data_IF_915026274072
#
_entry.id   IF_915026274072
#
_cell.length_a   1.000
_cell.length_b   1.000
_cell.length_c   1.000
_cell.angle_alpha   90.00
_cell.angle_beta   90.00
_cell.angle_gamma   90.00
#
_symmetry.space_group_name_H-M   'P 1'
#
loop_
_entity.id
_entity.type
_entity.pdbx_description
1 polymer ?
#
# COMPACT_ATOMS: atom_id res chain seq x y z
N UNK A 1 2.62 10.72 19.82
CA UNK A 1 3.42 9.68 18.87
C UNK A 1 3.10 10.55 17.19
N UNK A 2 4.10 10.58 16.51
CA UNK A 2 4.11 10.80 15.70
C UNK A 2 3.41 9.72 14.44
N UNK A 3 2.23 10.28 14.14
CA UNK A 3 1.38 9.65 12.83
C UNK A 3 2.07 9.14 11.99
N UNK A 4 2.14 8.13 11.23
CA UNK A 4 2.51 7.81 9.92
C UNK A 4 1.50 7.67 9.20
N UNK A 5 1.68 7.63 7.54
CA UNK A 5 0.90 7.51 6.99
C UNK A 5 1.30 5.82 6.01
N UNK A 6 0.68 5.37 6.02
CA UNK A 6 0.79 3.43 5.57
C UNK A 6 0.96 4.15 4.30
N UNK A 7 1.56 3.42 3.48
CA UNK A 7 1.55 3.30 2.00
C UNK A 7 1.76 1.81 1.53
N UNK A 8 1.15 1.45 0.32
CA UNK A 8 1.30 0.54 -0.43
C UNK A 8 1.37 0.88 -1.75
N UNK A 9 1.90 -0.31 -2.31
CA UNK A 9 2.09 0.02 -3.59
C UNK A 9 1.13 -0.37 -4.68
N UNK A 10 0.85 0.58 -5.55
CA UNK A 10 -0.44 1.12 -6.10
C UNK A 10 -0.82 -0.43 -6.93
N UNK A 11 0.29 -1.61 -7.34
CA UNK A 11 -0.13 -3.19 -7.40
C UNK A 11 -0.72 -3.97 -7.13
N UNK A 12 -1.05 -3.84 -5.55
CA UNK A 12 -1.63 -4.13 -4.67
C UNK A 12 -3.10 -3.67 -4.86
N UNK A 13 -3.45 -2.56 -5.13
CA UNK A 13 -4.88 -2.42 -5.63
C UNK A 13 -5.22 -2.88 -6.99
N UNK A 14 -4.58 -2.79 -8.04
CA UNK A 14 -4.24 -2.90 -9.39
C UNK A 14 -4.59 -4.43 -9.48
N UNK A 15 -4.32 -5.48 -8.57
CA UNK A 15 -4.61 -6.69 -8.76
C UNK A 15 -5.83 -7.51 -8.16
N UNK A 16 -5.89 -6.65 -6.91
CA UNK A 16 -6.91 -6.78 -6.01
C UNK A 16 -8.69 -6.13 -7.12
N UNK A 17 -8.69 -5.15 -7.78
CA UNK A 17 -9.67 -4.54 -8.08
C UNK A 17 -9.76 -6.08 -9.78
N UNK A 18 -8.83 -6.45 -10.08
CA UNK A 18 -8.98 -7.30 -10.82
C UNK A 18 -9.05 -8.64 -10.83
N UNK A 19 -8.92 -9.12 -9.40
CA UNK A 19 -9.89 -9.90 -8.30
C UNK A 19 -11.03 -10.04 -7.80
N UNK A 20 -11.65 -8.74 -7.93
CA UNK A 20 -12.68 -8.64 -7.44
C UNK A 20 -14.10 -8.61 -8.80
N UNK A 21 -13.19 -8.50 -10.25
CA UNK A 21 -14.30 -8.27 -11.04
C UNK A 21 -15.05 -9.76 -11.51
N UNK A 22 -15.09 -10.82 -11.25
CA UNK A 22 -15.26 -11.72 -11.23
C UNK A 22 -16.48 -12.26 -10.53
N UNK A 23 -16.66 -11.25 -8.91
CA UNK A 23 -17.55 -11.52 -8.09
C UNK A 23 -19.14 -10.60 -8.71
N UNK A 24 -18.64 -9.17 -8.89
CA UNK A 24 -19.28 -8.08 -8.68
C UNK A 24 -19.16 -7.89 -10.29
N UNK A 25 -20.99 -7.01 -10.67
CA UNK A 25 -20.65 -7.01 -11.95
C UNK A 25 -20.74 -5.22 -12.52
N UNK A 26 -20.46 -4.05 -11.33
CA UNK A 26 -20.15 -3.27 -11.10
C UNK A 26 -19.39 -2.82 -9.78
N UNK A 27 -18.23 -2.98 -10.28
CA UNK A 27 -16.90 -2.35 -9.31
C UNK A 27 -16.86 -1.06 -8.51
N UNK A 28 -17.48 -0.14 -9.55
CA UNK A 28 -17.18 1.59 -9.41
C UNK A 28 -17.89 1.83 -8.02
N UNK A 29 -18.67 1.46 -7.70
CA UNK A 29 -19.23 2.00 -6.28
C UNK A 29 -18.21 1.93 -5.63
N UNK A 30 -17.65 0.11 -5.20
CA UNK A 30 -16.88 -0.03 -4.35
C UNK A 30 -15.77 0.47 -4.13
N UNK A 31 -15.15 1.03 -5.29
CA UNK A 31 -13.88 1.97 -5.69
C UNK A 31 -14.31 3.19 -5.61
N UNK A 32 -15.51 3.87 -5.81
CA UNK A 32 -15.12 5.27 -5.55
C UNK A 32 -15.50 5.16 -3.73
N UNK A 33 -16.26 4.54 -3.22
CA UNK A 33 -16.43 4.10 -1.53
C UNK A 33 -15.51 4.42 -0.93
N UNK A 34 -14.38 3.44 -1.63
CA UNK A 34 -12.94 3.26 -0.80
C UNK A 34 -12.10 4.47 -1.36
N UNK A 35 -12.13 5.52 -1.61
CA UNK A 35 -11.33 6.46 -2.32
C UNK A 35 -9.90 6.43 -2.90
N UNK A 36 -10.03 5.22 -3.32
CA UNK A 36 -8.65 5.13 -4.27
C UNK A 36 -8.70 5.67 -5.35
N UNK A 37 -7.32 6.01 -5.64
CA UNK A 37 -7.08 7.17 -7.28
C UNK A 37 -7.66 6.24 -8.40
N UNK A 38 -8.14 7.13 -9.28
CA UNK A 38 -8.57 6.57 -10.80
C UNK A 38 -7.36 6.42 -11.28
N UNK A 39 -7.57 5.64 -12.30
CA UNK A 39 -6.77 5.35 -13.22
C UNK A 39 -5.27 5.01 -12.85
N UNK A 40 -4.93 3.84 -11.82
CA UNK A 40 -3.49 3.30 -11.40
C UNK A 40 -2.54 3.27 -12.12
N UNK A 41 -3.36 2.61 -13.25
CA UNK A 41 -2.13 1.90 -14.34
C UNK A 41 -1.91 3.32 -14.97
N UNK A 42 -2.00 4.38 -15.15
CA UNK A 42 -1.23 5.43 -15.87
C UNK A 42 -0.97 6.87 -14.91
N UNK A 43 -1.04 6.24 -13.96
CA UNK A 43 -0.41 7.28 -12.54
C UNK A 43 1.03 6.86 -12.74
N UNK A 44 1.98 8.04 -12.41
CA UNK A 44 3.42 7.72 -12.31
C UNK A 44 3.32 7.42 -10.89
N UNK A 45 2.57 7.65 -9.61
CA UNK A 45 2.54 7.50 -8.82
C UNK A 45 3.06 5.55 -8.25
N UNK A 46 4.13 5.55 -7.24
CA UNK A 46 4.54 3.51 -7.17
C UNK A 46 3.64 3.28 -5.99
N UNK A 47 3.67 4.09 -5.01
CA UNK A 47 2.70 4.18 -3.95
C UNK A 47 1.24 4.85 -3.93
N UNK A 48 -0.08 4.27 -3.08
CA UNK A 48 -1.21 5.00 -2.85
C UNK A 48 -1.05 5.32 -1.09
N UNK A 49 -2.11 5.28 -0.14
CA UNK A 49 -3.02 5.40 0.83
C UNK A 49 -3.47 4.19 1.14
N UNK A 50 -2.82 3.17 2.30
CA UNK A 50 -3.07 2.06 2.13
C UNK A 50 -4.62 2.11 3.15
N UNK A 51 -4.90 2.61 3.99
CA UNK A 51 -6.00 3.16 4.14
C UNK A 51 -7.44 3.31 3.18
N UNK A 52 -6.92 3.64 1.83
CA UNK A 52 -7.89 3.62 0.85
C UNK A 52 -8.19 2.58 0.04
N UNK A 53 -6.99 1.61 -0.03
CA UNK A 53 -6.51 0.38 -0.27
C UNK A 53 -7.84 -0.55 0.66
N UNK A 54 -7.17 -0.34 2.19
CA UNK A 54 -8.13 -1.22 3.48
C UNK A 54 -9.70 -1.02 3.32
N UNK A 55 -10.19 0.32 2.64
CA UNK A 55 -11.39 0.49 2.59
C UNK A 55 -12.16 -0.49 1.30
N UNK A 56 -11.41 -0.39 0.13
CA UNK A 56 -11.61 -1.69 -0.99
C UNK A 56 -12.31 -3.12 -0.28
N UNK A 57 -11.06 -3.41 0.67
CA UNK A 57 -10.98 -5.10 1.22
C UNK A 57 -12.07 -4.85 2.14
N UNK A 58 -12.57 -3.70 2.78
CA UNK A 58 -13.64 -3.97 3.22
C UNK A 58 -14.64 -3.70 2.82
N UNK A 59 -14.90 -3.16 2.25
CA UNK A 59 -16.16 -2.72 1.01
C UNK A 59 -16.66 -4.21 0.02
N UNK A 60 -15.55 -4.95 0.17
CA UNK A 60 -15.59 -6.14 -0.30
C UNK A 60 -15.87 -7.23 0.36
N UNK A 61 -15.70 -7.30 1.63
CA UNK A 61 -15.77 -8.12 3.10
C UNK A 61 -17.85 -8.08 3.38
N UNK A 62 -18.00 -6.43 3.31
CA UNK A 62 -19.11 -6.52 3.31
C UNK A 62 -20.17 -6.86 2.51
N UNK A 63 -20.02 -6.81 0.86
CA UNK A 63 -20.25 -7.61 0.17
C UNK A 63 -20.80 -8.58 -0.80
N UNK A 64 -19.46 -9.06 -0.34
CA UNK A 64 -19.09 -10.54 -1.23
C UNK A 64 -19.55 -12.03 -0.11
N UNK A 65 -20.10 -13.02 -0.28
CA UNK A 65 -20.32 -14.22 0.17
C UNK A 65 -18.83 -14.61 0.84
N UNK A 66 -18.86 -15.15 2.39
CA UNK A 66 -17.62 -15.92 2.98
C UNK A 66 -16.44 -16.53 1.91
N UNK A 67 -17.09 -17.46 1.47
CA UNK A 67 -16.35 -18.13 0.00
C UNK A 67 -15.56 -17.44 -0.86
N UNK A 68 -16.48 -16.31 -1.60
CA UNK A 68 -15.91 -15.37 -2.71
C UNK A 68 -15.10 -14.59 -2.15
N UNK A 69 -15.02 -13.98 -0.92
CA UNK A 69 -14.17 -13.24 -0.50
C UNK A 69 -12.93 -13.84 0.20
N UNK A 70 -13.03 -14.86 0.44
CA UNK A 70 -11.66 -15.71 0.63
C UNK A 70 -10.87 -16.19 -0.19
N UNK A 71 -11.64 -16.00 -1.67
CA UNK A 71 -11.09 -16.39 -2.86
C UNK A 71 -10.44 -15.42 -3.65
N UNK A 72 -11.20 -14.01 -2.98
CA UNK A 72 -10.79 -13.06 -3.37
C UNK A 72 -9.32 -12.28 -3.01
N UNK A 73 -9.22 -12.64 -1.55
CA UNK A 73 -8.07 -11.81 -0.88
C UNK A 73 -6.69 -12.86 -1.74
N UNK A 74 -7.00 -14.33 -1.68
CA UNK A 74 -6.14 -15.32 -2.13
C UNK A 74 -5.52 -15.32 -3.61
N UNK A 75 -6.44 -14.73 -4.41
CA UNK A 75 -5.72 -14.38 -5.65
C UNK A 75 -4.91 -13.03 -5.74
N UNK A 76 -6.01 -12.05 -5.25
CA UNK A 76 -5.38 -10.58 -5.57
C UNK A 76 -4.28 -10.94 -4.58
N UNK A 77 -3.71 -11.45 -3.67
CA UNK A 77 -2.33 -11.92 -3.05
C UNK A 77 -1.63 -12.22 -3.67
N UNK A 78 -2.18 -13.17 -4.65
CA UNK A 78 -0.81 -14.15 -4.97
C UNK A 78 -0.39 -13.42 -6.50
N UNK A 79 -1.21 -12.86 -7.02
CA UNK A 79 -1.11 -12.08 -8.00
C UNK A 79 0.15 -10.63 -7.75
N UNK A 80 -0.41 -10.08 -6.51
CA UNK A 80 0.29 -9.03 -6.50
C UNK A 80 1.73 -9.41 -5.92
N UNK A 81 1.83 -10.25 -5.08
CA UNK A 81 3.20 -10.95 -4.59
C UNK A 81 4.32 -11.58 -6.33
N UNK A 82 3.29 -12.41 -6.76
CA UNK A 82 4.14 -12.80 -8.34
C UNK A 82 4.61 -11.60 -9.06
N UNK A 83 3.73 -10.42 -8.94
CA UNK A 83 3.85 -9.00 -9.58
C UNK A 83 5.18 -8.12 -8.97
N UNK A 84 5.40 -7.97 -7.72
CA UNK A 84 6.14 -7.21 -6.92
C UNK A 84 7.18 -8.25 -6.90
N UNK A 85 7.79 -9.87 -6.97
CA UNK A 85 9.10 -10.26 -6.82
C UNK A 85 9.41 -10.37 -7.96
N UNK A 86 8.81 -10.17 -9.46
CA UNK A 86 9.66 -10.01 -10.34
C UNK A 86 10.22 -8.54 -10.88
N UNK A 87 9.64 -7.69 -10.36
CA UNK A 87 10.64 -6.00 -10.21
C UNK A 87 11.54 -6.37 -8.99
N UNK A 88 11.28 -6.77 -8.09
CA UNK A 88 12.85 -7.33 -6.74
C UNK A 88 13.59 -8.15 -7.60
N UNK A 89 13.93 -9.39 -8.47
CA UNK A 89 14.72 -9.83 -8.64
C UNK A 89 16.05 -9.66 -9.28
N UNK A 90 16.03 -7.84 -9.76
CA UNK A 90 16.80 -7.32 -10.01
C UNK A 90 18.39 -6.74 -9.25
N UNK A 91 17.92 -6.93 -8.09
CA UNK A 91 18.60 -6.73 -7.07
C UNK A 91 19.16 -7.50 -5.59
N UNK A 92 20.10 -8.17 -5.84
CA UNK A 92 20.93 -9.52 -5.47
C UNK A 92 21.59 -9.52 -4.22
N UNK A 93 21.06 -8.34 -3.06
CA UNK A 93 21.99 -8.09 -1.80
C UNK A 93 20.97 -8.09 -0.92
N UNK A 94 20.03 -7.51 -1.31
CA UNK A 94 18.70 -7.70 0.17
C UNK A 94 18.39 -9.20 0.53
N UNK A 95 18.52 -9.77 1.89
CA UNK A 95 17.83 -10.56 2.56
C UNK A 95 16.41 -10.70 2.24
N UNK A 96 15.89 -12.13 1.33
CA UNK A 96 14.44 -12.16 0.49
C UNK A 96 13.31 -12.13 1.63
N UNK A 97 13.27 -11.83 2.75
CA UNK A 97 12.53 -11.83 4.05
C UNK A 97 12.27 -10.12 4.32
N UNK A 98 13.54 -9.55 3.96
CA UNK A 98 12.99 -8.32 4.45
C UNK A 98 12.38 -7.56 3.31
N UNK A 99 12.03 -8.24 2.41
CA UNK A 99 11.47 -7.53 1.23
C UNK A 99 10.08 -7.61 1.18
N UNK A 100 9.36 -8.08 2.28
CA UNK A 100 8.08 -8.30 2.94
C UNK A 100 7.87 -6.52 3.10
N UNK A 101 8.96 -6.02 3.33
CA UNK A 101 8.41 -4.37 3.73
C UNK A 101 8.28 -3.41 2.43
N UNK A 102 8.78 -4.27 1.26
CA UNK A 102 8.16 -3.25 -0.17
C UNK A 102 6.75 -3.86 -0.38
N UNK A 103 6.34 -4.74 0.25
CA UNK A 103 5.00 -4.90 -0.39
C UNK A 103 3.76 -5.02 0.51
N UNK A 104 4.56 -4.53 1.83
CA UNK A 104 3.37 -4.30 3.09
C UNK A 104 4.05 -3.35 3.95
N UNK A 105 2.55 -2.54 4.22
CA UNK A 105 2.99 -1.20 5.31
C UNK A 105 3.11 -1.93 6.39
N UNK A 106 4.44 -2.51 6.52
CA UNK A 106 5.28 -3.26 8.30
C UNK A 106 6.07 -2.09 8.65
N UNK A 107 5.70 -2.24 10.19
CA UNK A 107 6.83 -1.29 10.78
C UNK A 107 7.98 -2.49 11.32
N UNK A 108 7.59 -3.54 11.75
CA UNK A 108 8.59 -4.03 12.35
C UNK A 108 8.60 -5.64 11.61
N UNK A 109 9.57 -6.62 11.23
CA UNK A 109 9.32 -7.96 11.02
C UNK A 109 10.28 -8.70 11.12
N UNK A 110 10.42 -9.71 12.15
CA UNK A 110 10.89 -10.70 12.17
C UNK A 110 10.63 -12.41 12.01
N UNK A 111 11.66 -13.56 11.81
CA UNK A 111 11.56 -14.44 11.46
C UNK A 111 12.51 -14.89 12.78
N UNK A 112 11.72 -16.33 13.51
CA UNK A 112 12.21 -16.89 14.32
C UNK A 112 12.18 -18.74 13.68
N UNK A 113 13.60 -19.35 14.09
CA UNK A 113 13.66 -21.19 14.47
C UNK A 113 13.48 -20.90 16.15
N UNK A 114 12.30 -21.61 16.21
CA UNK A 114 12.65 -21.94 17.74
C UNK A 114 12.31 -23.90 17.73
N UNK A 115 12.84 -24.21 18.24
CA UNK A 115 13.23 -25.73 19.15
C UNK A 115 12.59 -25.34 20.65
N UNK A 116 10.66 -25.70 20.26
CA UNK A 116 10.12 -26.16 21.48
C UNK A 116 10.70 -27.23 21.91
N UNK A 117 11.06 -28.63 21.37
CA UNK A 117 11.13 -29.20 22.00
C UNK A 117 12.54 -30.74 21.09
N UNK A 118 12.90 -31.31 21.49
CA UNK A 118 13.90 -32.18 20.85
C UNK A 118 13.46 -32.60 19.34
N UNK A 119 11.90 -32.79 19.34
CA UNK A 119 11.48 -33.00 17.97
C UNK A 119 11.00 -32.35 17.19
N UNK A 120 10.07 -30.93 17.58
CA UNK A 120 9.24 -29.86 17.13
C UNK A 120 10.49 -29.11 16.62
N UNK A 121 10.78 -28.35 15.58
CA UNK A 121 11.07 -26.83 15.57
C UNK A 121 10.14 -26.25 14.89
N UNK A 122 10.01 -25.36 14.75
CA UNK A 122 8.62 -24.37 13.90
C UNK A 122 9.32 -22.99 13.67
N UNK A 123 9.26 -22.89 12.19
CA UNK A 123 9.39 -21.49 11.38
C UNK A 123 8.63 -20.39 11.36
N UNK A 124 8.84 -19.50 12.06
CA UNK A 124 7.54 -18.37 12.60
C UNK A 124 8.06 -17.21 11.62
N UNK A 125 7.31 -16.38 10.90
CA UNK A 125 6.97 -14.83 10.78
C UNK A 125 6.46 -14.40 11.12
N UNK A 126 6.99 -12.62 12.09
CA UNK A 126 5.85 -12.12 13.20
C UNK A 126 6.18 -10.66 12.23
N UNK A 127 5.19 -10.21 11.88
CA UNK A 127 5.16 -8.47 11.71
C UNK A 127 3.56 -7.70 12.39
N UNK A 128 4.46 -6.54 12.20
CA UNK A 128 3.74 -5.41 12.86
C UNK A 128 3.07 -4.75 11.60
N UNK A 129 2.27 -4.29 11.35
CA UNK A 129 1.08 -3.53 10.30
C UNK A 129 1.51 -2.08 11.09
N UNK A 130 1.84 -0.92 9.89
CA UNK A 130 1.93 0.30 10.15
C UNK A 130 0.31 0.49 10.22
N UNK A 131 -0.53 1.50 11.12
CA UNK A 131 -1.75 2.18 11.79
C UNK A 131 -3.08 1.73 10.99
N UNK A 132 -3.19 0.31 10.63
CA UNK A 132 -4.39 0.18 10.30
C UNK A 132 -5.68 0.41 10.56
N UNK A 133 -6.18 1.03 11.26
CA UNK A 133 -7.01 1.68 11.55
C UNK A 133 -8.06 2.46 11.14
N UNK A 134 -9.18 2.39 10.89
CA UNK A 134 -10.47 1.11 11.34
C UNK A 134 -10.28 -0.02 10.50
N UNK A 135 -9.78 -0.43 9.53
CA UNK A 135 -10.03 -1.96 8.92
C UNK A 135 -8.78 -3.32 9.62
N UNK A 136 -9.25 -3.31 10.44
CA UNK A 136 -7.97 -3.82 10.98
C UNK A 136 -8.08 -5.64 10.65
N UNK A 137 -9.03 -6.00 10.61
CA UNK A 137 -9.02 -7.53 10.33
C UNK A 137 -8.82 -7.59 8.70
N UNK A 138 -9.73 -7.13 8.04
CA UNK A 138 -9.23 -7.57 6.64
C UNK A 138 -7.62 -6.73 6.53
N UNK A 139 -7.43 -6.03 7.10
CA UNK A 139 -6.00 -5.84 6.22
C UNK A 139 -4.88 -6.85 6.85
N UNK A 140 -5.21 -6.96 8.03
CA UNK A 140 -4.35 -8.57 8.83
C UNK A 140 -4.29 -9.52 7.72
N UNK A 141 -5.89 -10.32 7.29
CA UNK A 141 -6.07 -10.91 6.88
C UNK A 141 -5.63 -11.36 4.95
N UNK A 142 -5.56 -9.83 4.61
CA UNK A 142 -4.68 -9.51 3.19
C UNK A 142 -3.41 -9.70 3.98
N UNK A 143 -2.45 -9.35 4.55
CA UNK A 143 -1.02 -9.19 4.97
C UNK A 143 -0.74 -10.77 5.04
N UNK A 144 -1.17 -11.61 5.77
CA UNK A 144 -1.20 -12.89 5.92
C UNK A 144 -0.99 -13.52 4.54
N UNK A 145 -2.21 -12.82 3.83
CA UNK A 145 -1.86 -14.10 2.82
C UNK A 145 -1.10 -13.46 1.45
N UNK A 146 -0.37 -12.35 1.40
CA UNK A 146 0.54 -11.68 0.85
C UNK A 146 1.70 -12.28 1.35
N UNK A 147 2.24 -12.52 2.71
CA UNK A 147 3.28 -12.76 3.23
C UNK A 147 3.36 -14.30 2.43
N UNK A 148 2.65 -15.08 2.84
CA UNK A 148 2.55 -16.39 2.83
C UNK A 148 2.69 -16.81 1.21
N UNK A 149 1.98 -15.95 0.30
CA UNK A 149 2.33 -16.21 -1.32
C UNK A 149 3.57 -15.73 -1.62
N UNK A 150 4.05 -14.74 -1.16
CA UNK A 150 5.29 -14.28 -0.94
C UNK A 150 6.47 -15.39 -0.62
N UNK A 151 6.36 -15.95 0.39
CA UNK A 151 7.26 -17.00 1.21
C UNK A 151 7.46 -18.14 0.20
N UNK A 152 6.38 -18.84 -0.28
CA UNK A 152 5.90 -19.95 -1.06
C UNK A 152 6.66 -19.43 -2.45
N UNK A 153 6.78 -18.50 -2.91
CA UNK A 153 7.58 -18.23 -4.31
C UNK A 153 8.81 -18.19 -3.73
N UNK A 154 9.87 -17.83 -2.76
CA UNK A 154 10.95 -17.64 -2.67
C UNK A 154 11.67 -18.99 -1.39
N UNK A 155 10.91 -20.27 -1.24
CA UNK A 155 10.59 -20.83 -0.08
C UNK A 155 10.43 -22.15 -0.68
N UNK A 156 10.92 -22.96 -1.51
CA UNK A 156 10.18 -24.74 -1.63
C UNK A 156 9.64 -25.58 -0.83
N UNK A 157 10.60 -25.49 0.52
CA UNK A 157 10.25 -26.03 1.77
C UNK A 157 8.91 -25.52 2.54
N UNK A 158 8.45 -24.43 2.24
CA UNK A 158 7.47 -23.83 2.64
C UNK A 158 6.18 -24.57 1.84
N UNK A 159 4.85 -24.53 2.70
CA UNK A 159 3.74 -25.57 1.57
C UNK A 159 2.11 -24.79 3.02
N UNK A 160 1.79 -25.49 3.59
CA UNK A 160 0.78 -24.31 4.14
C UNK A 160 1.10 -24.37 5.67
N UNK A 161 0.93 -22.77 6.35
CA UNK A 161 0.59 -22.40 7.63
C UNK A 161 0.55 -23.93 8.53
N UNK A 162 0.99 -23.55 9.62
CA UNK A 162 0.38 -24.46 11.07
C UNK A 162 -0.75 -23.93 11.83
N UNK A 163 -0.86 -22.61 11.41
CA UNK A 163 -1.11 -21.47 12.63
C UNK A 163 -1.27 -20.21 12.12
N UNK A 164 -2.35 -19.31 12.74
CA UNK A 164 -1.73 -17.71 12.39
C UNK A 164 -2.35 -17.24 13.33
N UNK A 165 -1.80 -15.94 13.45
CA UNK A 165 -1.89 -14.77 14.77
C UNK A 165 -2.46 -13.67 14.17
N UNK A 166 -2.97 -13.51 14.97
CA UNK A 166 -4.12 -11.91 14.36
C UNK A 166 -4.12 -10.90 15.58
N UNK A 167 -3.86 -9.90 15.30
CA UNK A 167 -3.73 -8.61 16.74
C UNK A 167 -5.57 -8.41 16.87
N UNK A 168 -6.33 -7.94 15.50
CA UNK A 168 -7.59 -7.96 15.94
C UNK A 168 -8.30 -8.62 17.14
N UNK A 169 -8.96 -8.53 17.94
CA UNK A 169 -9.45 -8.82 19.06
C UNK A 169 -10.73 -9.27 18.87
N UNK A 170 -11.64 -8.47 18.08
CA UNK A 170 -13.10 -8.61 17.88
C UNK A 170 -13.21 -10.11 16.72
N UNK A 171 -14.03 -11.31 17.10
CA UNK A 171 -14.49 -12.81 16.68
C UNK A 171 -15.23 -12.33 15.53
N UNK A 172 -15.84 -11.31 15.63
CA UNK A 172 -16.87 -11.29 14.32
C UNK A 172 -16.95 -11.53 12.91
N UNK A 173 -15.70 -10.94 12.85
CA UNK A 173 -14.97 -11.09 11.37
C UNK A 173 -14.60 -12.40 10.86
N UNK A 174 -14.54 -13.03 12.14
CA UNK A 174 -14.09 -14.77 11.58
C UNK A 174 -14.60 -15.42 11.46
N UNK A 175 -16.14 -15.19 12.69
CA UNK A 175 -17.34 -16.02 12.58
C UNK A 175 -18.18 -15.51 11.22
N UNK A 176 -18.14 -14.59 10.82
CA UNK A 176 -18.53 -14.40 9.56
C UNK A 176 -18.01 -14.78 8.34
N UNK A 177 -16.74 -15.07 8.18
CA UNK A 177 -15.90 -15.79 7.21
C UNK A 177 -15.95 -16.98 7.08
N UNK A 178 -16.76 -17.96 8.36
CA UNK A 178 -17.05 -19.55 8.53
C UNK A 178 -15.97 -20.43 7.93
N UNK A 179 -14.95 -19.77 8.23
CA UNK A 179 -13.59 -20.41 7.78
C UNK A 179 -13.24 -21.93 8.67
N UNK A 180 -13.43 -22.93 7.60
CA UNK A 180 -13.65 -25.02 7.85
C UNK A 180 -12.55 -24.55 7.27
N UNK A 181 -10.84 -24.40 7.99
CA UNK A 181 -9.58 -24.72 7.94
C UNK A 181 -9.04 -25.51 8.97
N UNK A 182 -8.13 -25.93 8.72
CA UNK A 182 -7.20 -27.23 9.26
C UNK A 182 -6.23 -26.13 10.04
N UNK A 183 -6.15 -25.07 9.72
CA UNK A 183 -5.12 -23.74 10.01
C UNK A 183 -5.55 -23.04 11.00
N UNK A 184 -5.57 -23.23 12.09
CA UNK A 184 -5.99 -22.37 13.83
C UNK A 184 -5.70 -21.15 13.40
N UNK A 185 -6.74 -20.16 13.79
CA UNK A 185 -6.66 -18.86 14.23
C UNK A 185 -6.73 -18.17 15.71
N UNK A 186 -5.57 -17.50 16.09
CA UNK A 186 -5.48 -17.14 17.17
C UNK A 186 -5.34 -15.83 16.88
N UNK A 187 -6.42 -14.92 18.03
CA UNK A 187 -6.90 -13.67 17.72
C UNK A 187 -6.37 -12.93 19.21
N UNK A 188 -6.60 -11.51 18.99
CA UNK A 188 -5.90 -10.39 20.03
C UNK A 188 -4.34 -10.71 20.46
N UNK A 189 -3.19 -11.47 19.25
CA UNK A 189 -2.39 -11.41 19.59
C UNK A 189 -1.33 -10.16 19.64
N UNK A 190 -0.06 -9.97 20.03
CA UNK A 190 0.92 -8.93 20.08
C UNK A 190 0.84 -8.23 18.70
N UNK A 191 0.99 -9.42 17.89
CA UNK A 191 1.13 -9.09 16.13
C UNK A 191 0.65 -10.34 15.33
N UNK A 192 0.98 -10.06 13.81
CA UNK A 192 0.74 -10.94 12.61
C UNK A 192 1.58 -11.77 12.92
N UNK A 193 1.67 -13.23 12.91
CA UNK A 193 2.08 -14.34 12.60
C UNK A 193 1.77 -15.20 11.67
N UNK A 194 2.87 -16.01 10.92
CA UNK A 194 2.82 -16.91 10.31
C UNK A 194 3.65 -17.94 10.60
N UNK A 195 2.97 -19.56 11.28
CA UNK A 195 4.09 -20.57 11.56
C UNK A 195 3.98 -21.50 10.70
N UNK A 196 5.40 -22.18 10.77
CA UNK A 196 5.29 -23.16 9.76
C UNK A 196 5.77 -24.58 10.33
N UNK A 197 5.66 -25.97 9.98
CA UNK A 197 5.98 -27.03 10.92
C UNK A 197 7.46 -27.37 10.81
N UNK A 198 8.44 -28.17 11.23
CA UNK A 198 9.57 -28.55 11.67
C UNK A 198 10.74 -28.96 10.41
N UNK A 199 9.75 -29.27 9.05
CA UNK A 199 10.03 -29.93 7.56
C UNK A 199 10.72 -28.56 6.99
N UNK A 200 10.15 -27.46 7.57
CA UNK A 200 10.93 -25.75 6.80
C UNK A 200 12.26 -26.25 7.80
N UNK A 201 13.19 -25.97 6.63
CA UNK A 201 14.73 -26.27 6.80
C UNK A 201 15.09 -24.65 6.99
N UNK A 202 16.11 -25.10 8.68
CA UNK A 202 17.20 -24.12 8.82
C UNK A 202 18.08 -23.81 7.91
N UNK A 203 17.88 -22.57 6.96
CA UNK A 203 19.27 -22.35 6.38
C UNK A 203 20.67 -21.65 7.27
N UNK A 204 21.60 -21.55 6.42
CA UNK A 204 22.45 -20.82 7.32
C UNK A 204 23.06 -19.54 7.34
N UNK A 205 22.10 -18.88 6.11
CA UNK A 205 22.10 -17.61 6.06
C UNK A 205 21.08 -17.02 6.48
N UNK A 206 20.22 -17.44 7.16
CA UNK A 206 18.89 -17.05 7.90
C UNK A 206 18.99 -17.15 9.64
N UNK A 207 19.87 -16.04 9.76
CA UNK A 207 20.03 -15.93 10.77
C UNK A 207 18.55 -14.97 11.35
N UNK A 208 18.01 -14.94 12.59
CA UNK A 208 17.00 -14.51 12.90
C UNK A 208 16.68 -12.91 11.86
N UNK A 209 16.07 -13.06 11.44
CA UNK A 209 15.78 -11.73 10.88
C UNK A 209 15.08 -10.61 11.92
N UNK A 210 15.54 -9.85 11.93
CA UNK A 210 14.91 -8.47 12.54
C UNK A 210 15.28 -7.09 11.78
N UNK A 211 13.99 -7.03 11.54
CA UNK A 211 13.71 -5.45 10.90
C UNK A 211 13.23 -4.67 11.05
N UNK A 212 13.25 -3.51 11.60
CA UNK A 212 12.04 -1.92 11.49
C UNK A 212 12.58 -0.95 11.03
N UNK A 213 10.93 -0.56 10.71
CA UNK A 213 11.05 0.27 9.59
C UNK A 213 11.92 1.89 10.26
N UNK A 214 12.60 2.72 9.03
CA UNK A 214 12.95 3.65 8.86
C UNK A 214 12.45 4.83 9.21
N UNK A 215 11.94 5.79 10.08
CA UNK A 215 11.33 7.03 10.13
C UNK A 215 11.68 8.22 8.75
N UNK A 216 10.38 7.82 8.12
CA UNK A 216 11.04 8.97 7.19
C UNK A 216 9.80 10.06 7.20
N UNK A 217 10.37 11.48 6.78
CA UNK A 217 10.06 12.75 7.17
C UNK A 217 7.95 12.40 6.80
N UNK A 218 7.46 13.15 7.21
CA UNK A 218 5.50 13.20 7.37
C UNK A 218 5.49 14.15 5.95
N UNK A 219 6.21 15.22 5.00
CA UNK A 219 6.55 15.13 3.92
C UNK A 219 6.32 14.53 3.38
N UNK A 220 7.51 13.72 3.13
CA UNK A 220 7.73 12.75 2.04
C UNK A 220 6.29 11.78 1.76
N UNK A 221 6.20 11.13 2.94
CA UNK A 221 5.09 9.97 3.33
C UNK A 221 3.37 10.80 2.33
N UNK A 222 3.60 12.07 3.10
CA UNK A 222 2.17 12.66 2.52
C UNK A 222 2.89 13.05 0.46
N UNK A 223 3.43 13.39 0.19
CA UNK A 223 3.89 13.45 -0.90
C UNK A 223 3.88 12.12 -1.83
N UNK A 224 4.49 11.41 -1.65
CA UNK A 224 4.08 10.08 -1.93
C UNK A 224 2.19 9.53 -2.03
N UNK A 225 1.66 9.65 -0.89
CA UNK A 225 0.33 9.22 -0.72
C UNK A 225 -0.86 10.37 -1.72
N UNK A 226 -0.09 11.37 -2.17
CA UNK A 226 -0.59 12.61 -2.62
C UNK A 226 -0.74 12.11 -4.42
N UNK A 227 0.79 12.04 -4.42
CA UNK A 227 1.27 11.64 -6.05
C UNK A 227 0.36 11.20 -6.75
N UNK A 228 -0.29 10.12 -5.91
CA UNK A 228 -1.59 9.08 -6.83
C UNK A 228 -2.72 9.88 -7.04
N UNK A 229 -2.77 10.65 -6.52
CA UNK A 229 -4.00 11.61 -6.59
C UNK A 229 -3.97 12.76 -7.95
N UNK A 230 -2.75 12.93 -8.27
CA UNK A 230 -2.53 14.43 -9.10
C UNK A 230 -2.80 14.10 -10.54
N UNK A 231 -3.47 15.44 -11.20
CA UNK A 231 -3.91 15.22 -12.82
C UNK A 231 -5.04 14.11 -13.03
N UNK A 232 -5.96 14.11 -11.70
CA UNK A 232 -7.23 13.26 -11.76
C UNK A 232 -7.79 13.90 -11.15
N UNK A 233 -7.81 14.37 -9.80
CA UNK A 233 -8.77 14.99 -8.78
C UNK A 233 -7.83 16.08 -8.38
N UNK A 234 -9.00 17.28 -7.92
CA UNK A 234 -8.38 18.03 -7.35
C UNK A 234 -8.72 18.07 -5.73
N UNK A 235 -7.45 17.54 -4.99
CA UNK A 235 -8.20 16.85 -3.95
C UNK A 235 -7.71 18.33 -2.85
N UNK A 236 -8.52 18.31 -2.21
CA UNK A 236 -8.46 19.17 -1.10
C UNK A 236 -7.50 18.71 0.61
N UNK A 237 -7.02 19.49 0.85
CA UNK A 237 -6.84 19.16 2.25
C UNK A 237 -8.18 18.23 3.28
N UNK A 238 -9.11 18.51 3.32
CA UNK A 238 -9.84 17.79 4.15
C UNK A 238 -10.32 16.48 3.35
N UNK A 239 -10.30 16.51 1.96
CA UNK A 239 -10.45 15.27 1.58
C UNK A 239 -9.39 14.11 1.61
N UNK A 240 -7.97 14.69 1.42
CA UNK A 240 -6.65 14.22 2.05
C UNK A 240 -6.85 13.61 3.36
N UNK A 241 -7.06 14.57 4.11
CA UNK A 241 -7.60 14.20 5.91
C UNK A 241 -8.39 12.93 5.99
N UNK A 242 -9.39 12.87 5.02
CA UNK A 242 -10.77 11.55 4.96
C UNK A 242 -9.45 10.56 4.37
N UNK A 243 -8.92 10.64 3.48
CA UNK A 243 -8.50 9.67 2.84
C UNK A 243 -7.31 8.73 3.57
N UNK A 244 -6.77 9.50 4.35
CA UNK A 244 -5.48 9.55 5.42
C UNK A 244 -5.85 9.14 6.96
N UNK A 245 -7.19 9.31 6.80
CA UNK A 245 -7.89 9.40 8.42
C UNK A 245 -6.63 10.11 9.69
N UNK A 246 -6.31 11.35 9.14
CA UNK A 246 -5.14 12.52 10.06
C UNK A 246 -5.97 13.65 9.58
N UNK A 247 -6.60 14.18 11.11
CA UNK A 247 -7.24 15.53 10.91
C UNK A 247 -6.34 16.18 10.31
N UNK A 248 -6.65 17.32 9.71
CA UNK A 248 -6.64 18.58 9.39
C UNK A 248 -5.40 19.24 9.26
N UNK A 249 -5.32 19.56 11.35
CA UNK A 249 -4.44 20.54 11.43
C UNK A 249 -3.07 20.00 12.19
N UNK A 250 -3.51 18.61 12.74
CA UNK A 250 -2.40 17.47 12.72
C UNK A 250 -1.51 17.21 11.06
N UNK A 251 -1.87 17.09 10.44
CA UNK A 251 -1.55 17.29 8.71
C UNK A 251 -0.44 18.83 8.63
N UNK A 252 -1.15 19.87 8.84
CA UNK A 252 -0.78 20.91 8.70
C UNK A 252 0.47 21.02 9.68
N UNK A 253 0.61 20.75 11.20
CA UNK A 253 1.46 20.69 11.95
C UNK A 253 2.41 19.74 11.85
N UNK A 254 2.00 18.86 11.21
CA UNK A 254 3.54 17.76 11.34
C UNK A 254 4.16 18.31 9.83
N UNK A 255 3.21 18.92 9.01
CA UNK A 255 4.04 19.48 7.73
C UNK A 255 4.92 20.42 7.92
N UNK A 256 4.32 21.75 8.26
CA UNK A 256 5.24 22.78 9.22
C UNK A 256 6.49 22.31 9.39
N UNK A 257 6.24 21.37 10.68
CA UNK A 257 7.36 20.81 11.18
C UNK A 257 8.82 20.05 10.28
N UNK A 258 8.21 19.60 9.46
CA UNK A 258 9.01 19.62 8.30
C UNK A 258 9.23 20.59 6.95
N UNK A 259 8.79 21.91 7.50
CA UNK A 259 9.56 22.82 6.60
C UNK A 259 8.71 23.21 5.78
N UNK A 260 7.03 22.61 5.33
CA UNK A 260 6.28 22.43 4.38
C UNK A 260 5.03 23.19 4.37
N UNK A 261 4.44 22.60 3.49
CA UNK A 261 2.59 22.83 3.58
C UNK A 261 2.26 22.27 2.47
N UNK A 262 0.72 21.91 2.65
CA UNK A 262 0.09 20.66 1.95
C UNK A 262 0.09 21.49 0.86
N UNK A 263 -0.47 22.74 0.75
CA UNK A 263 0.01 23.84 -1.19
C UNK A 263 0.96 23.50 -1.49
N UNK A 264 2.31 23.48 -0.95
CA UNK A 264 3.35 23.39 -1.29
C UNK A 264 3.97 22.31 -2.08
N UNK A 265 3.21 20.60 -1.01
CA UNK A 265 3.96 19.67 -1.99
C UNK A 265 2.76 19.36 -3.19
N UNK A 266 0.98 20.01 -2.88
CA UNK A 266 0.32 19.79 -4.05
C UNK A 266 0.74 20.60 -5.37
N UNK A 267 1.67 21.81 -5.06
CA UNK A 267 2.03 22.45 -6.02
C UNK A 267 3.42 21.64 -7.29
N UNK A 268 4.18 21.60 -5.98
CA UNK A 268 5.75 20.48 -6.64
C UNK A 268 4.84 19.39 -7.91
N UNK A 269 3.73 18.41 -6.93
CA UNK A 269 3.77 18.07 -7.78
C UNK A 269 2.94 18.19 -9.16
N UNK A 270 1.88 19.03 -8.76
CA UNK A 270 1.29 19.22 -10.02
C UNK A 270 2.40 19.96 -11.20
N UNK A 271 3.14 20.56 -11.00
CA UNK A 271 4.66 20.97 -11.77
C UNK A 271 4.95 19.73 -12.38
N UNK A 272 5.87 18.81 -11.38
CA UNK A 272 5.85 17.78 -11.69
C UNK A 272 5.48 16.62 -12.69
N UNK A 273 3.98 16.84 -12.54
CA UNK A 273 2.67 16.21 -13.50
C UNK A 273 2.90 16.90 -14.58
N UNK A 274 2.80 18.28 -15.08
CA UNK A 274 2.60 18.70 -16.24
C UNK A 274 3.99 18.94 -16.64
N UNK A 275 5.39 18.30 -16.16
CA UNK A 275 6.27 18.31 -17.28
C UNK A 275 6.42 17.17 -17.73
N UNK A 276 5.66 15.98 -17.22
CA UNK A 276 5.96 15.11 -17.61
C UNK A 276 4.59 14.21 -18.88
N UNK A 277 3.43 15.37 -18.79
CA UNK A 277 2.23 15.62 -19.75
C UNK A 277 3.00 16.23 -20.90
N UNK A 278 3.53 17.02 -20.50
CA UNK A 278 4.26 18.46 -21.58
C UNK A 278 5.52 17.57 -22.42
N UNK A 279 5.91 16.29 -21.99
CA UNK A 279 6.89 15.26 -22.65
C UNK A 279 6.40 13.83 -23.73
N UNK A 280 4.76 13.89 -23.20
CA UNK A 280 4.50 13.20 -23.61
C UNK A 280 3.38 12.72 -24.47
N UNK A 281 2.58 13.93 -24.16
CA UNK A 281 1.64 14.34 -25.49
C UNK A 281 1.42 15.79 -25.61
N UNK A 282 0.54 16.07 -27.16
CA UNK A 282 0.53 17.40 -27.54
C UNK A 282 -0.78 17.98 -26.92
N UNK A 283 -0.26 18.44 -25.66
CA UNK A 283 -1.79 18.92 -24.68
C UNK A 283 -1.42 20.39 -24.73
N UNK A 284 -2.31 21.21 -24.88
CA UNK A 284 -2.36 22.54 -24.80
C UNK A 284 -2.07 22.81 -23.34
N UNK A 285 -1.00 23.88 -22.90
CA UNK A 285 -1.36 24.58 -22.03
C UNK A 285 -2.15 24.96 -20.89
N UNK A 286 -3.07 25.28 -21.73
CA UNK A 286 -4.37 25.66 -21.09
C UNK A 286 -4.99 24.33 -20.81
N UNK A 287 -4.87 23.63 -21.31
CA UNK A 287 -6.03 21.63 -20.78
C UNK A 287 -4.89 21.43 -19.68
N UNK A 288 -3.78 21.42 -19.50
CA UNK A 288 -2.87 20.88 -18.07
C UNK A 288 -3.52 22.04 -17.42
N UNK A 289 -3.62 23.49 -17.66
CA UNK A 289 -3.73 24.16 -16.19
C UNK A 289 -5.42 23.44 -15.47
N UNK A 290 -6.31 23.45 -16.89
CA UNK A 290 -7.64 23.11 -16.34
C UNK A 290 -7.42 21.57 -15.25
N UNK A 291 -7.09 20.93 -16.10
CA UNK A 291 -6.45 19.67 -15.37
C UNK A 291 -5.99 19.04 -13.83
N UNK A 292 -5.07 20.55 -14.06
CA UNK A 292 -4.07 20.68 -12.76
C UNK A 292 -5.48 21.28 -11.24
N UNK A 293 -6.45 21.59 -12.27
CA UNK A 293 -7.46 22.62 -10.92
C UNK A 293 -7.46 23.88 -10.62
N UNK A 294 -6.10 24.52 -11.71
CA UNK A 294 -6.22 26.09 -11.53
C UNK A 294 -7.56 26.43 -12.25
N UNK A 295 -7.77 27.53 -11.52
CA UNK A 295 -9.03 28.29 -12.45
C UNK A 295 -8.73 29.03 -13.72
N UNK A 296 -7.95 29.54 -13.47
CA UNK A 296 -7.04 30.17 -15.17
C UNK A 296 -5.74 29.56 -14.92
N UNK A 297 -5.38 29.75 -16.75
CA UNK A 297 -4.15 28.83 -17.18
C UNK A 297 -2.86 29.96 -16.65
N UNK A 298 -3.10 31.32 -16.60
CA UNK A 298 -2.18 32.52 -16.29
C UNK A 298 -1.88 32.30 -14.82
N UNK A 299 -2.65 31.14 -13.60
CA UNK A 299 -2.64 31.01 -12.76
C UNK A 299 -1.58 29.88 -12.81
N UNK A 300 -1.65 28.76 -13.21
CA UNK A 300 -0.78 27.77 -13.62
C UNK A 300 0.69 28.54 -14.48
N UNK A 301 0.94 28.69 -15.25
CA UNK A 301 1.96 29.50 -15.78
C UNK A 301 3.06 30.42 -14.49
N UNK A 302 2.06 31.21 -13.88
CA UNK A 302 2.52 31.64 -12.75
C UNK A 302 3.48 30.40 -11.62
N UNK A 303 2.93 29.55 -11.28
CA UNK A 303 3.15 28.82 -10.30
C UNK A 303 4.38 28.52 -10.82
N UNK A 304 4.23 27.74 -12.42
CA UNK A 304 5.26 26.96 -13.37
C UNK A 304 6.88 27.68 -13.49
N UNK A 305 6.34 29.38 -13.80
CA UNK A 305 7.54 29.97 -13.46
C UNK A 305 7.99 29.74 -12.49
N UNK A 306 7.62 30.48 -11.35
CA UNK A 306 7.76 30.27 -9.71
C UNK A 306 8.82 29.06 -9.49
N UNK A 307 8.13 27.73 -10.32
CA UNK A 307 8.88 26.71 -9.94
C UNK A 307 10.50 26.62 -10.89
N UNK A 308 10.43 26.26 -11.53
CA UNK A 308 11.41 26.28 -12.96
C UNK A 308 12.17 27.49 -13.32
N UNK A 309 11.77 28.65 -12.88
CA UNK A 309 12.22 29.78 -13.41
C UNK A 309 12.15 30.18 -14.06
N UNK A 310 11.42 29.17 -15.70
CA UNK A 310 11.19 29.70 -17.20
C UNK A 310 9.61 29.32 -17.11
N UNK A 311 9.13 30.28 -18.62
CA UNK A 311 7.78 29.18 -18.88
C UNK A 311 7.57 27.91 -19.20
N UNK A 312 6.03 27.29 -18.89
CA UNK A 312 6.34 26.15 -19.37
C UNK A 312 6.35 25.99 -20.57
N UNK A 313 5.86 26.64 -21.54
CA UNK A 313 6.32 26.73 -22.99
C UNK A 313 7.87 26.58 -23.24
N UNK A 314 8.54 27.65 -22.87
CA UNK A 314 10.16 27.88 -22.66
C UNK A 314 10.94 26.42 -22.31
N UNK A 315 9.83 26.05 -21.04
CA UNK A 315 10.33 24.74 -20.78
C UNK A 315 10.41 23.67 -21.75
N UNK A 316 9.61 23.43 -22.59
CA UNK A 316 8.65 22.12 -23.56
C UNK A 316 10.06 22.47 -24.62
N UNK A 317 9.90 23.40 -25.30
CA UNK A 317 10.93 23.71 -26.19
C UNK A 317 12.77 23.21 -25.88
N UNK A 318 13.20 23.59 -24.76
CA UNK A 318 14.76 23.38 -23.85
C UNK A 318 14.37 21.74 -24.01
N UNK A 319 13.20 20.90 -24.03
CA UNK A 319 13.32 19.72 -23.29
C UNK A 319 13.05 18.61 -24.63
N UNK A 320 12.13 19.37 -25.71
CA UNK A 320 11.75 18.40 -27.25
C UNK A 320 13.22 18.17 -27.53
#
# INVERSE_FOLDING_TARGET
MSKSIPLIHKAAAITQIEALKPYIKDIWPIVHYSKLPIYLDSTSAQFIPYRAFSRLLQAAFEQLPHQAFIAFIQRGATSYSKQIAHNLKQNNKVNSLARLTDLLPIERVSSKHSTSSKYHSEFSLAFTLEDVEPFNFVGELYAIAVAHSYLIQQRSDIKKPSKYHLVSQDKSGLDKLSISTDTPQFMGQTSIALFYPSTVKQHSTTLDLHWEKQVQPFSIQASCALESYIGRQDLRLEDFSDIIKIPTRTIQRHLAQDGTSFRQIKESLNIAFAKRVMKQRNVSISEISAHLGYAEPSQFIRAFKKSENVTPLQWSKIHD
#
